data_IF_618480794980
#
_entry.id   IF_618480794980
#
_cell.length_a   1.000
_cell.length_b   1.000
_cell.length_c   1.000
_cell.angle_alpha   90.00
_cell.angle_beta   90.00
_cell.angle_gamma   90.00
#
_symmetry.space_group_name_H-M   'P 1'
#
loop_
_entity.id
_entity.type
_entity.pdbx_description
1 polymer ?
#
# COMPACT_ATOMS: atom_id res chain seq x y z
N UNK A 1 24.96 -1.23 -6.98
CA UNK A 1 24.22 -1.82 -8.06
C UNK A 1 23.53 -3.67 -7.91
N UNK A 2 24.25 -4.01 -7.11
CA UNK A 2 24.28 -5.35 -6.51
C UNK A 2 23.58 -5.24 -5.94
N UNK A 3 23.23 -4.59 -4.50
CA UNK A 3 22.67 -4.71 -3.51
C UNK A 3 21.17 -4.12 -3.87
N UNK A 4 21.13 -3.56 -4.90
CA UNK A 4 19.56 -3.17 -5.37
C UNK A 4 19.21 -4.08 -5.78
N UNK A 5 20.01 -5.20 -6.88
CA UNK A 5 19.77 -6.34 -7.71
C UNK A 5 19.09 -7.63 -6.82
N UNK A 6 20.13 -8.00 -5.27
CA UNK A 6 19.80 -8.44 -4.43
C UNK A 6 18.24 -8.19 -3.61
N UNK A 7 18.25 -6.66 -3.73
CA UNK A 7 16.97 -6.51 -2.82
C UNK A 7 15.61 -6.78 -3.23
N UNK A 8 15.89 -6.73 -4.57
CA UNK A 8 14.85 -6.93 -5.84
C UNK A 8 14.00 -8.37 -5.86
N UNK A 9 15.28 -9.34 -6.06
CA UNK A 9 15.21 -10.72 -5.94
C UNK A 9 14.65 -11.05 -5.12
N UNK A 10 15.16 -10.80 -3.68
CA UNK A 10 14.73 -11.41 -2.25
C UNK A 10 12.78 -10.79 -2.33
N UNK A 11 12.69 -9.52 -2.99
CA UNK A 11 11.55 -8.98 -2.70
C UNK A 11 10.59 -9.82 -3.50
N UNK A 12 10.77 -10.16 -5.02
CA UNK A 12 10.25 -11.43 -5.76
C UNK A 12 10.09 -12.26 -5.14
N UNK A 13 11.24 -13.26 -4.52
CA UNK A 13 11.04 -14.32 -4.11
C UNK A 13 10.26 -14.31 -2.74
N UNK A 14 10.00 -13.16 -1.69
CA UNK A 14 9.47 -13.04 -0.58
C UNK A 14 7.61 -13.28 -0.76
N UNK A 15 7.66 -11.87 -2.35
CA UNK A 15 5.80 -11.76 -2.60
C UNK A 15 5.67 -12.82 -3.62
N UNK A 16 6.19 -13.55 -4.39
CA UNK A 16 5.18 -14.62 -5.29
C UNK A 16 4.59 -15.59 -4.84
N UNK A 17 4.45 -15.24 -3.66
CA UNK A 17 3.58 -15.82 -2.75
C UNK A 17 1.70 -15.05 -2.92
N UNK A 18 2.29 -14.46 -3.12
CA UNK A 18 1.31 -12.95 -2.94
C UNK A 18 1.09 -12.10 -4.08
N UNK A 19 1.20 -12.63 -5.25
CA UNK A 19 1.53 -11.63 -7.00
C UNK A 19 0.73 -12.40 -7.13
N UNK A 20 -1.12 -12.07 -7.15
CA UNK A 20 -2.14 -11.91 -7.76
C UNK A 20 -2.00 -10.92 -8.94
N UNK A 21 -2.52 -11.35 -10.13
CA UNK A 21 -2.48 -9.94 -11.72
C UNK A 21 -3.27 -9.02 -10.77
N UNK A 22 -4.18 -9.21 -9.53
CA UNK A 22 -4.58 -7.57 -9.07
C UNK A 22 -3.76 -7.05 -8.44
N UNK A 23 -2.76 -7.29 -7.80
CA UNK A 23 -2.08 -6.60 -7.15
C UNK A 23 -0.75 -6.17 -7.98
N UNK A 24 -0.72 -6.84 -9.03
CA UNK A 24 0.33 -6.76 -10.15
C UNK A 24 -0.10 -5.54 -10.70
N UNK A 25 -1.17 -5.51 -11.55
CA UNK A 25 -2.45 -4.16 -12.11
C UNK A 25 -2.00 -3.13 -10.96
N UNK A 26 -2.32 -3.08 -10.21
CA UNK A 26 -2.25 -2.14 -8.90
C UNK A 26 -1.14 -1.41 -9.08
N UNK A 27 0.04 -2.49 -8.81
CA UNK A 27 1.35 -1.98 -8.57
C UNK A 27 2.07 -0.98 -9.80
N UNK A 28 2.12 -1.46 -11.31
CA UNK A 28 2.06 -1.09 -12.28
C UNK A 28 0.98 -0.01 -12.16
N UNK A 29 -0.19 0.17 -12.14
CA UNK A 29 -0.83 1.12 -12.14
C UNK A 29 -0.43 2.87 -10.85
N UNK A 30 0.28 2.30 -9.90
CA UNK A 30 0.62 3.16 -8.98
C UNK A 30 2.33 3.47 -9.55
N UNK A 31 2.91 2.94 -10.01
CA UNK A 31 4.27 3.28 -10.50
C UNK A 31 4.21 3.88 -11.52
N UNK A 32 3.52 3.48 -12.39
CA UNK A 32 2.63 4.74 -13.72
C UNK A 32 2.31 6.06 -13.55
N UNK A 33 2.01 5.85 -12.17
CA UNK A 33 0.88 7.23 -11.66
C UNK A 33 2.59 8.27 -11.25
N UNK A 34 3.17 7.97 -10.55
CA UNK A 34 4.31 8.37 -9.61
C UNK A 34 5.09 8.38 -10.73
N UNK A 35 5.56 8.14 -11.74
CA UNK A 35 6.61 7.89 -12.63
C UNK A 35 6.05 9.85 -13.50
N UNK A 36 4.30 9.50 -13.41
CA UNK A 36 4.19 11.11 -14.19
C UNK A 36 3.98 12.17 -12.96
N UNK A 37 3.81 11.53 -11.76
CA UNK A 37 4.02 12.36 -10.85
C UNK A 37 5.65 12.82 -10.91
N UNK A 38 6.68 12.26 -10.64
CA UNK A 38 7.95 12.61 -11.04
C UNK A 38 8.72 13.42 -11.85
N UNK A 39 7.78 13.01 -13.36
CA UNK A 39 8.49 13.97 -14.90
C UNK A 39 7.47 15.06 -14.10
N UNK A 40 5.92 15.66 -13.54
CA UNK A 40 6.06 16.73 -13.29
C UNK A 40 6.38 17.20 -12.63
N UNK A 41 7.48 16.80 -11.30
CA UNK A 41 8.15 17.01 -10.41
C UNK A 41 9.50 17.95 -10.66
N UNK A 42 9.36 17.19 -12.20
CA UNK A 42 10.76 17.65 -12.81
C UNK A 42 10.65 19.05 -13.54
N UNK A 43 9.31 18.98 -14.33
CA UNK A 43 9.15 20.51 -14.94
C UNK A 43 8.87 21.57 -14.15
N UNK A 44 7.84 21.44 -12.96
CA UNK A 44 8.00 22.13 -11.61
C UNK A 44 8.12 22.34 -10.57
N UNK A 45 9.57 21.65 -10.51
CA UNK A 45 9.87 21.70 -8.84
C UNK A 45 11.20 21.04 -9.38
N UNK A 46 12.28 21.17 -10.39
CA UNK A 46 13.50 21.07 -11.28
C UNK A 46 13.93 20.32 -10.56
N UNK A 47 13.29 19.05 -10.09
CA UNK A 47 14.00 17.11 -9.73
C UNK A 47 15.15 17.38 -10.91
N UNK A 48 15.74 16.58 -10.84
CA UNK A 48 16.82 15.65 -11.92
C UNK A 48 16.08 14.77 -13.09
N UNK A 49 16.31 15.00 -14.40
CA UNK A 49 15.45 14.24 -15.40
C UNK A 49 15.15 12.53 -14.97
N UNK A 50 14.11 11.75 -15.13
CA UNK A 50 14.22 10.60 -14.58
C UNK A 50 15.35 9.68 -15.61
N UNK A 51 16.20 9.32 -15.47
CA UNK A 51 17.49 8.18 -15.70
C UNK A 51 16.76 7.10 -15.34
N UNK A 52 17.24 6.03 -16.65
CA UNK A 52 16.66 4.89 -16.33
C UNK A 52 16.45 3.88 -15.41
N UNK A 53 17.61 4.32 -14.29
CA UNK A 53 17.99 3.77 -13.15
C UNK A 53 17.07 4.55 -11.93
N UNK A 54 16.61 5.75 -12.36
CA UNK A 54 15.55 6.54 -11.91
C UNK A 54 14.31 5.55 -12.13
N UNK A 55 13.82 5.43 -12.77
CA UNK A 55 12.33 4.74 -13.18
C UNK A 55 12.93 3.36 -12.29
N UNK A 56 13.75 2.58 -12.75
CA UNK A 56 13.60 1.39 -12.35
C UNK A 56 13.52 1.45 -10.44
N UNK A 57 14.24 2.46 -9.86
CA UNK A 57 14.11 3.12 -8.61
C UNK A 57 12.23 3.23 -8.17
N UNK A 58 11.97 3.98 -9.14
CA UNK A 58 10.44 4.02 -8.83
C UNK A 58 9.78 3.07 -8.47
N UNK A 59 9.58 2.29 -9.79
CA UNK A 59 9.36 1.34 -9.67
C UNK A 59 9.05 0.25 -8.36
N UNK A 60 10.35 0.02 -8.11
CA UNK A 60 10.67 -0.76 -6.81
C UNK A 60 10.50 -0.14 -5.35
N UNK A 61 10.35 1.08 -5.34
CA UNK A 61 9.89 1.61 -4.41
C UNK A 61 8.16 1.65 -4.10
N UNK A 62 7.74 2.12 -5.20
CA UNK A 62 6.17 1.60 -5.25
C UNK A 62 5.29 0.27 -5.02
N UNK A 63 6.19 -0.69 -5.91
CA UNK A 63 5.88 -2.24 -5.17
C UNK A 63 6.15 -2.17 -3.76
N UNK A 64 7.24 -1.90 -3.27
CA UNK A 64 7.63 -1.59 -1.54
C UNK A 64 6.55 -0.85 -0.50
N UNK A 65 6.15 0.04 -1.02
CA UNK A 65 5.04 0.85 -0.68
C UNK A 65 3.97 0.68 -0.61
N UNK A 66 3.21 -0.09 -2.02
CA UNK A 66 2.18 -0.92 -2.12
C UNK A 66 2.09 -2.54 -1.37
N UNK A 67 3.16 -2.82 -1.31
CA UNK A 67 3.41 -4.34 -0.31
C UNK A 67 3.22 -3.70 1.11
N UNK A 68 3.91 -2.63 1.87
CA UNK A 68 3.27 -2.13 3.09
C UNK A 68 2.10 -2.00 3.54
N UNK A 69 1.25 -1.08 2.01
CA UNK A 69 0.34 -0.79 2.49
C UNK A 69 -0.94 -1.70 2.16
N UNK A 70 -0.52 -2.89 1.50
CA UNK A 70 -1.32 -4.17 1.62
C UNK A 70 -1.40 -5.09 3.26
N UNK A 71 0.26 -4.69 3.72
CA UNK A 71 0.59 -5.58 5.05
C UNK A 71 -0.37 -4.56 5.91
N UNK A 72 -0.34 -3.53 5.86
CA UNK A 72 -1.35 -2.38 6.83
C UNK A 72 -2.63 -2.90 6.99
N UNK A 73 -3.09 -2.66 5.62
CA UNK A 73 -4.36 -3.24 5.66
C UNK A 73 -5.04 -4.42 6.41
N UNK A 74 -3.76 -5.44 6.07
CA UNK A 74 -4.30 -6.81 6.63
C UNK A 74 -4.78 -6.80 8.76
N UNK A 75 -3.51 -5.76 8.86
CA UNK A 75 -3.49 -5.54 10.02
C UNK A 75 -4.41 -4.70 10.77
N UNK A 76 -5.04 -3.33 10.30
CA UNK A 76 -6.00 -2.46 10.45
C UNK A 76 -6.50 -2.33 8.69
N UNK A 77 -8.04 -3.18 8.58
CA UNK A 77 -8.97 -3.28 7.28
C UNK A 77 -9.60 -1.62 7.47
N UNK A 78 -10.42 -1.45 6.32
CA UNK A 78 -10.56 -0.20 6.11
C UNK A 78 -12.35 -0.39 7.00
N UNK A 79 -12.69 0.52 7.97
CA UNK A 79 -14.16 0.84 8.57
C UNK A 79 -15.04 0.96 7.54
N UNK A 80 -16.12 -0.07 7.14
CA UNK A 80 -16.92 0.94 6.27
C UNK A 80 -17.72 2.15 6.84
N UNK A 81 -17.74 2.68 7.73
CA UNK A 81 -18.07 3.61 8.33
C UNK A 81 -17.70 5.15 8.03
N UNK A 82 -17.59 5.65 7.69
CA UNK A 82 -16.86 7.06 7.07
C UNK A 82 -16.87 7.96 8.42
N UNK A 83 -15.70 8.17 9.13
CA UNK A 83 -15.38 8.55 10.26
C UNK A 83 -14.38 8.74 10.68
N UNK A 84 -14.09 9.58 12.19
CA UNK A 84 -12.30 9.79 12.43
C UNK A 84 -11.41 8.68 12.16
N UNK A 85 -11.70 7.42 12.41
CA UNK A 85 -10.92 6.39 12.05
C UNK A 85 -10.29 6.43 10.61
N UNK A 86 -10.95 6.45 9.57
CA UNK A 86 -10.54 6.69 8.29
C UNK A 86 -9.02 7.87 8.06
N UNK A 87 -9.27 9.12 8.97
CA UNK A 87 -8.54 10.06 8.99
C UNK A 87 -7.56 9.68 9.80
N UNK A 88 -7.59 9.41 10.92
CA UNK A 88 -6.44 8.35 11.78
C UNK A 88 -5.50 7.20 10.97
N UNK A 89 -6.76 6.39 10.29
CA UNK A 89 -6.26 5.16 9.38
C UNK A 89 -4.22 5.50 8.61
N UNK A 90 -4.86 6.58 8.10
CA UNK A 90 -4.81 7.76 6.80
C UNK A 90 -3.15 8.38 7.58
N UNK A 91 -2.85 9.05 8.87
CA UNK A 91 -2.13 9.59 9.19
C UNK A 91 -0.95 8.19 10.26
N UNK A 92 -1.48 7.17 10.51
CA UNK A 92 -0.99 6.25 10.95
C UNK A 92 -0.27 5.65 9.85
N UNK A 93 -0.65 5.24 8.34
CA UNK A 93 0.04 4.82 7.50
C UNK A 93 1.28 5.75 7.31
N UNK A 94 1.10 7.03 6.87
CA UNK A 94 1.99 7.83 6.13
C UNK A 94 3.05 8.62 7.25
N UNK A 95 3.01 8.93 8.29
CA UNK A 95 3.80 9.22 9.40
C UNK A 95 4.92 7.95 8.77
N UNK A 96 4.36 6.64 9.35
CA UNK A 96 5.53 5.32 9.57
C UNK A 96 6.28 5.23 7.75
N UNK A 97 5.06 5.50 6.50
CA UNK A 97 6.09 4.96 5.53
C UNK A 97 6.99 6.38 5.12
N UNK A 98 6.55 7.51 5.74
CA UNK A 98 7.44 8.70 5.27
C UNK A 98 9.26 8.32 6.16
N UNK A 99 8.75 8.43 7.08
CA UNK A 99 10.19 7.78 7.94
C UNK A 99 10.81 6.47 7.24
N UNK A 100 10.26 5.36 6.75
CA UNK A 100 10.36 4.09 6.22
C UNK A 100 11.43 4.88 4.78
N UNK A 101 10.37 5.48 3.98
CA UNK A 101 10.91 6.34 2.40
C UNK A 101 12.03 7.18 2.68
N UNK A 102 12.25 7.81 3.85
CA UNK A 102 13.51 8.58 3.77
C UNK A 102 14.82 7.60 4.05
N UNK A 103 14.33 6.44 4.59
CA UNK A 103 15.64 5.21 5.27
C UNK A 103 16.05 5.00 3.72
N UNK A 104 14.78 4.31 2.72
CA UNK A 104 15.08 3.59 2.16
C UNK A 104 15.69 4.62 0.68
N UNK A 105 15.80 5.97 0.40
CA UNK A 105 16.34 7.49 -0.13
C UNK A 105 17.40 7.04 0.31
N UNK A 106 17.61 7.12 1.54
CA UNK A 106 19.11 7.17 1.97
C UNK A 106 19.75 6.02 1.40
N UNK A 107 19.76 4.81 1.60
CA UNK A 107 20.16 3.27 1.11
C UNK A 107 20.39 3.76 0.01
N UNK A 108 19.48 4.25 -0.82
CA UNK A 108 19.30 4.11 -2.23
C UNK A 108 20.25 4.88 -3.25
N UNK A 109 20.30 6.58 -2.61
CA UNK A 109 20.71 7.38 -3.19
C UNK A 109 21.90 8.27 -2.16
N UNK A 110 21.81 7.80 -1.00
CA UNK A 110 23.04 8.28 0.23
C UNK A 110 22.38 9.57 0.74
N UNK A 111 23.27 10.77 1.18
CA UNK A 111 22.86 11.28 1.84
C UNK A 111 22.06 13.05 1.06
N UNK A 112 22.98 13.12 -0.25
CA UNK A 112 22.37 13.83 -1.08
C UNK A 112 21.34 13.34 -1.60
N UNK A 113 19.85 13.12 -1.12
CA UNK A 113 19.00 12.58 -2.57
C UNK A 113 18.36 14.15 -2.33
N UNK A 114 18.26 13.88 -4.31
CA UNK A 114 17.72 15.21 -4.87
C UNK A 114 16.35 14.74 -5.41
N UNK A 115 16.07 13.61 -5.02
CA UNK A 115 14.27 12.90 -5.44
C UNK A 115 13.71 12.71 -4.24
N UNK A 116 12.56 13.20 -4.47
CA UNK A 116 11.45 12.60 -3.24
C UNK A 116 10.83 11.64 -3.24
N UNK A 117 11.90 10.64 -2.90
CA UNK A 117 11.64 9.26 -3.50
C UNK A 117 10.75 8.60 -1.76
N UNK A 118 10.76 9.20 -0.42
CA UNK A 118 10.52 8.84 0.74
C UNK A 118 8.81 9.68 0.04
N UNK A 119 8.19 10.35 -0.43
CA UNK A 119 6.93 10.50 -0.24
C UNK A 119 6.37 9.99 -1.33
N UNK A 120 7.28 9.25 -3.07
CA UNK A 120 6.46 7.97 -3.43
C UNK A 120 6.07 6.89 -2.59
N UNK A 121 7.25 6.84 -1.92
CA UNK A 121 6.89 5.55 -1.07
C UNK A 121 5.56 5.79 -0.03
N UNK A 122 5.66 7.04 0.36
CA UNK A 122 4.55 7.14 1.36
C UNK A 122 3.06 7.23 0.43
N UNK A 123 2.99 7.81 -0.60
CA UNK A 123 1.94 7.73 -1.32
C UNK A 123 1.57 6.26 -1.84
N UNK A 124 2.60 5.36 -2.56
CA UNK A 124 2.37 3.99 -3.13
C UNK A 124 2.02 2.90 -1.38
N UNK A 125 2.53 3.61 -0.36
CA UNK A 125 1.83 2.44 0.67
C UNK A 125 0.55 3.20 1.01
N UNK A 126 0.06 4.40 0.93
CA UNK A 126 -1.41 4.89 1.28
C UNK A 126 -1.86 4.09 0.18
N UNK A 127 -1.85 4.71 -0.99
CA UNK A 127 -2.84 4.17 -2.03
C UNK A 127 -2.97 2.61 -2.10
N UNK A 128 -2.05 1.65 -1.56
CA UNK A 128 -1.83 0.55 -1.79
C UNK A 128 -2.71 -0.12 -0.46
N UNK A 129 -2.64 0.60 0.74
CA UNK A 129 -3.82 0.41 2.02
C UNK A 129 -5.34 -0.08 1.26
N UNK A 130 -5.95 0.95 0.34
CA UNK A 130 -7.04 0.51 0.08
C UNK A 130 -7.57 -0.62 -0.26
N UNK A 131 -6.58 -1.66 -0.28
CA UNK A 131 -7.03 -3.02 -0.51
C UNK A 131 -7.97 -3.59 0.28
N UNK A 132 -7.77 -3.78 1.28
CA UNK A 132 -9.17 -4.77 2.39
C UNK A 132 -10.18 -3.59 3.06
N UNK A 133 -11.25 -4.75 2.74
CA UNK A 133 -12.56 -3.24 3.25
C UNK A 133 -12.92 -4.15 4.30
N UNK A 134 -13.24 -4.44 6.03
CA UNK A 134 -13.87 -4.64 6.78
C UNK A 134 -15.20 -5.14 5.70
N UNK A 135 -15.88 -6.62 5.78
CA UNK A 135 -17.19 -6.71 5.44
C UNK A 135 -17.39 -7.22 7.09
N UNK A 136 -18.83 -6.42 7.25
CA UNK A 136 -19.79 -6.83 7.68
C UNK A 136 -20.13 -8.41 7.99
N UNK A 137 -19.87 -8.55 8.83
CA UNK A 137 -20.82 -10.28 9.11
C UNK A 137 -22.12 -9.98 8.85
N UNK A 138 -22.67 -10.41 8.06
CA UNK A 138 -24.63 -10.24 7.84
C UNK A 138 -24.47 -11.18 9.63
N UNK A 139 -25.14 -10.41 10.31
CA UNK A 139 -25.86 -11.05 11.65
C UNK A 139 -26.84 -11.50 10.78
N UNK A 140 -27.23 -12.39 10.95
CA UNK A 140 -28.43 -13.06 10.40
C UNK A 140 -29.00 -12.77 11.60
N UNK A 141 -30.36 -12.00 11.83
CA UNK A 141 -31.15 -11.94 12.70
C UNK A 141 -31.73 -13.05 12.82
N UNK A 142 -31.47 -14.19 13.33
CA UNK A 142 -32.06 -15.00 13.89
C UNK A 142 -33.95 -14.96 13.89
N UNK A 143 -34.69 -15.34 12.71
CA UNK A 143 -35.54 -14.65 12.89
C UNK A 143 -36.61 -15.12 14.41
N UNK A 144 -37.54 -14.25 15.05
CA UNK A 144 -37.59 -14.84 16.83
C UNK A 144 -38.57 -15.89 16.66
N UNK A 145 -39.19 -16.25 15.36
CA UNK A 145 -40.00 -17.25 15.63
C UNK A 145 -39.30 -18.72 15.74
N UNK A 146 -37.99 -18.43 15.10
CA UNK A 146 -37.21 -20.16 15.38
C UNK A 146 -37.15 -20.34 16.70
N UNK A 147 -37.15 -19.60 17.69
CA UNK A 147 -37.55 -20.44 18.90
C UNK A 147 -38.70 -20.38 19.30
N UNK A 148 -39.72 -19.62 18.63
CA UNK A 148 -41.25 -20.53 19.14
C UNK A 148 -41.34 -22.05 18.45
N UNK A 149 -40.61 -22.21 17.38
CA UNK A 149 -40.67 -23.63 16.63
C UNK A 149 -39.97 -24.81 17.42
N UNK A 150 -39.31 -24.42 18.27
CA UNK A 150 -38.67 -25.43 19.40
C UNK A 150 -39.91 -25.65 20.69
N UNK A 151 -40.49 -25.02 21.20
CA UNK A 151 -41.73 -24.83 22.39
C UNK A 151 -42.66 -26.04 21.56
N UNK A 152 -43.43 -25.87 20.28
CA UNK A 152 -44.31 -27.07 19.99
C UNK A 152 -44.04 -28.50 20.04
N UNK A 153 -43.35 -29.15 20.28
CA UNK A 153 -42.45 -30.61 19.70
C UNK A 153 -42.75 -31.44 21.75
N UNK A 154 -43.43 -30.93 22.55
CA UNK A 154 -43.63 -31.71 23.69
C UNK A 154 -45.23 -32.00 24.40
N UNK A 155 -45.95 -32.02 23.30
CA UNK A 155 -47.39 -32.93 24.15
C UNK A 155 -47.52 -33.98 23.40
#
# INVERSE_FOLDING_TARGET
>A
MTTLFAIITALLYVFQRYLDYRVLKKVFGIALFLQIFYILGHYMGGWPFPTPTAMIQIIIVSALGVALGVIFSRIWPIPQHKGFERIFRTFLIMVPSLGLGIGLQIILQGAQATQAIYLMFALAAWIGSGHFIRTEEKKVEKPIGSLFSRIKVKT
#
